data_IF_853915896456
#
_entry.id   IF_853915896456
#
_cell.length_a   1.000
_cell.length_b   1.000
_cell.length_c   1.000
_cell.angle_alpha   90.00
_cell.angle_beta   90.00
_cell.angle_gamma   90.00
#
_symmetry.space_group_name_H-M   'P 1'
#
loop_
_entity.id
_entity.type
_entity.pdbx_description
1 polymer ?
#
# COMPACT_ATOMS: atom_id res chain seq x y z
N UNK A 1 -60.32 -15.25 28.99
CA UNK A 1 -59.25 -13.76 29.41
C UNK A 1 -57.76 -15.31 29.93
N UNK A 2 -56.76 -15.64 29.15
CA UNK A 2 -55.96 -16.57 29.73
C UNK A 2 -54.76 -16.08 29.47
N UNK A 3 -54.14 -15.49 30.44
CA UNK A 3 -52.76 -14.94 30.44
C UNK A 3 -51.03 -16.02 30.04
N UNK A 4 -51.27 -15.75 28.52
CA UNK A 4 -49.79 -16.62 28.38
C UNK A 4 -48.59 -15.45 29.15
N UNK A 5 -48.55 -16.23 30.56
CA UNK A 5 -47.19 -15.75 31.30
C UNK A 5 -45.62 -16.21 30.52
N UNK A 6 -44.94 -15.39 29.55
CA UNK A 6 -43.87 -15.83 29.09
C UNK A 6 -42.78 -15.65 30.40
N UNK A 7 -42.40 -17.26 30.52
CA UNK A 7 -41.54 -18.01 31.49
C UNK A 7 -40.23 -16.62 31.78
N UNK A 8 -40.13 -16.42 32.89
CA UNK A 8 -38.99 -15.73 33.17
C UNK A 8 -37.65 -16.45 33.14
N UNK A 9 -36.71 -15.66 32.56
CA UNK A 9 -35.54 -16.18 32.45
C UNK A 9 -34.84 -16.74 33.68
N UNK A 10 -34.23 -18.08 33.23
CA UNK A 10 -34.23 -18.82 34.91
C UNK A 10 -32.55 -17.84 35.14
N UNK A 11 -32.45 -17.71 36.93
CA UNK A 11 -31.19 -17.22 37.32
C UNK A 11 -29.65 -17.27 36.91
N UNK A 12 -29.53 -18.78 36.17
CA UNK A 12 -28.41 -19.12 35.18
C UNK A 12 -28.26 -18.30 34.12
N UNK A 13 -29.38 -17.69 33.43
CA UNK A 13 -29.71 -16.85 32.35
C UNK A 13 -28.88 -15.23 32.27
N UNK A 14 -29.46 -14.54 33.60
CA UNK A 14 -29.08 -13.03 33.71
C UNK A 14 -27.90 -13.41 34.56
N UNK A 15 -27.22 -14.31 35.12
CA UNK A 15 -25.44 -14.17 35.60
C UNK A 15 -24.80 -14.65 34.90
N UNK A 16 -24.96 -15.13 33.60
CA UNK A 16 -24.08 -15.31 32.27
C UNK A 16 -24.38 -13.31 31.51
N UNK A 17 -25.13 -12.75 31.67
CA UNK A 17 -25.60 -11.86 31.34
C UNK A 17 -25.04 -10.44 31.89
N UNK A 18 -24.92 -10.45 33.18
CA UNK A 18 -23.86 -9.84 33.65
C UNK A 18 -22.81 -9.78 34.14
N UNK A 19 -21.64 -10.88 33.69
CA UNK A 19 -20.37 -11.29 34.02
C UNK A 19 -19.62 -10.46 32.91
N UNK A 20 -18.59 -9.44 33.66
CA UNK A 20 -17.84 -8.71 33.23
C UNK A 20 -16.96 -9.36 32.15
N UNK A 21 -16.94 -8.79 31.03
CA UNK A 21 -16.01 -9.33 29.83
C UNK A 21 -14.74 -9.10 29.69
N UNK A 22 -13.62 -10.36 30.24
CA UNK A 22 -12.51 -10.26 30.28
C UNK A 22 -11.80 -9.47 29.01
N UNK A 23 -10.38 -8.83 29.50
CA UNK A 23 -9.91 -8.00 27.79
C UNK A 23 -10.99 -7.00 27.41
N UNK A 24 -12.01 -6.77 27.70
CA UNK A 24 -12.36 -5.49 26.98
C UNK A 24 -12.26 -4.35 26.98
N UNK A 25 -11.50 -3.17 25.98
CA UNK A 25 -11.20 -2.35 26.44
C UNK A 25 -12.02 -1.24 27.09
N UNK A 26 -11.90 -0.62 28.26
CA UNK A 26 -12.56 0.55 29.12
C UNK A 26 -12.25 1.97 28.42
N UNK A 27 -13.55 2.72 28.28
CA UNK A 27 -13.44 4.24 27.87
C UNK A 27 -12.53 4.47 26.46
N UNK A 28 -12.60 3.62 25.32
CA UNK A 28 -11.45 4.13 24.52
C UNK A 28 -12.12 5.22 23.79
N UNK A 29 -10.77 6.51 23.52
CA UNK A 29 -10.96 7.53 23.29
C UNK A 29 -10.97 7.92 21.66
N UNK A 30 -10.96 7.12 21.28
CA UNK A 30 -10.61 6.98 19.76
C UNK A 30 -9.65 7.07 18.75
N UNK A 31 -8.22 7.13 19.84
CA UNK A 31 -6.93 6.78 19.05
C UNK A 31 -6.78 5.80 19.02
N UNK A 32 -5.11 5.14 18.35
CA UNK A 32 -5.44 3.97 17.98
C UNK A 32 -6.15 2.91 17.28
N UNK A 33 -6.92 3.25 16.59
CA UNK A 33 -8.28 2.20 15.76
C UNK A 33 -7.80 0.97 15.80
N UNK A 34 -6.09 0.59 15.06
CA UNK A 34 -6.05 -0.58 15.38
C UNK A 34 -5.77 -1.38 16.45
N UNK A 35 -5.10 -1.13 17.22
CA UNK A 35 -5.27 -1.75 18.68
C UNK A 35 -6.58 -1.72 19.56
N UNK A 36 -7.47 -0.74 19.19
CA UNK A 36 -9.13 -1.44 19.78
C UNK A 36 -9.67 -1.79 18.99
N UNK A 37 -9.56 -2.27 17.71
CA UNK A 37 -10.03 -3.25 16.37
C UNK A 37 -9.15 -4.78 17.01
N UNK A 38 -8.26 -4.57 17.33
CA UNK A 38 -8.01 -6.08 17.40
C UNK A 38 -8.20 -6.58 18.31
N UNK A 39 -8.45 -5.83 19.86
CA UNK A 39 -8.65 -6.28 21.15
C UNK A 39 -10.41 -6.27 20.97
N UNK A 40 -11.09 -5.85 20.26
CA UNK A 40 -12.98 -6.32 20.07
C UNK A 40 -12.45 -7.54 19.59
N UNK A 41 -11.89 -7.51 18.70
CA UNK A 41 -11.70 -8.92 17.78
C UNK A 41 -11.55 -9.84 18.39
N UNK A 42 -10.89 -10.14 19.14
CA UNK A 42 -10.47 -11.09 20.38
C UNK A 42 -11.36 -11.70 21.34
N UNK A 43 -12.37 -10.42 22.37
CA UNK A 43 -13.34 -10.18 22.76
C UNK A 43 -14.31 -11.43 21.55
N UNK A 44 -14.61 -10.79 20.95
CA UNK A 44 -16.09 -11.56 19.86
C UNK A 44 -15.53 -12.91 19.40
N UNK A 45 -13.58 -13.34 19.35
CA UNK A 45 -13.44 -14.59 18.76
C UNK A 45 -13.67 -15.36 19.85
N UNK A 46 -13.30 -14.91 21.21
CA UNK A 46 -13.53 -15.54 22.63
C UNK A 46 -14.99 -15.81 23.28
N UNK A 47 -15.91 -15.13 22.53
CA UNK A 47 -17.19 -14.81 22.76
C UNK A 47 -17.99 -15.73 21.61
N UNK A 48 -16.95 -16.51 20.60
CA UNK A 48 -17.90 -17.24 19.19
C UNK A 48 -19.03 -16.11 18.45
N UNK A 49 -18.88 -14.79 18.25
CA UNK A 49 -19.44 -13.73 17.74
C UNK A 49 -18.81 -13.21 16.75
N UNK A 50 -17.75 -13.34 16.27
CA UNK A 50 -16.75 -13.07 15.19
C UNK A 50 -17.37 -12.77 13.91
N UNK A 51 -18.14 -14.34 13.86
CA UNK A 51 -18.84 -14.57 12.44
C UNK A 51 -19.88 -13.74 12.00
N UNK A 52 -20.36 -13.17 13.34
CA UNK A 52 -22.11 -12.44 13.43
C UNK A 52 -21.44 -10.80 13.17
N UNK A 53 -20.44 -10.35 14.31
CA UNK A 53 -19.76 -9.34 14.18
C UNK A 53 -19.34 -8.60 12.52
N UNK A 54 -18.70 -9.62 11.99
CA UNK A 54 -18.35 -9.86 10.49
C UNK A 54 -19.20 -9.85 8.99
N UNK A 55 -20.40 -9.90 9.78
CA UNK A 55 -21.78 -10.52 8.78
C UNK A 55 -21.70 -11.43 7.92
N UNK A 56 -20.69 -12.66 8.45
CA UNK A 56 -20.96 -13.78 7.49
C UNK A 56 -22.03 -14.49 7.91
N UNK A 57 -22.62 -13.97 8.97
CA UNK A 57 -23.43 -15.28 9.72
C UNK A 57 -24.57 -14.19 9.60
N UNK A 58 -25.66 -14.76 8.93
CA UNK A 58 -27.30 -13.73 9.52
C UNK A 58 -28.37 -14.48 9.35
N UNK A 59 -29.58 -13.53 9.86
CA UNK A 59 -30.76 -14.08 10.83
C UNK A 59 -31.18 -14.69 9.49
N UNK A 60 -31.62 -14.67 8.68
CA UNK A 60 -31.72 -15.36 7.23
C UNK A 60 -31.55 -16.45 6.97
N UNK A 61 -30.28 -16.96 7.49
CA UNK A 61 -29.52 -18.54 7.54
C UNK A 61 -30.45 -19.43 8.59
N UNK A 62 -31.03 -18.45 9.35
CA UNK A 62 -32.19 -19.74 10.49
C UNK A 62 -33.83 -20.03 10.08
N UNK A 63 -33.59 -21.34 10.04
CA UNK A 63 -34.75 -21.99 9.73
C UNK A 63 -35.93 -21.95 11.32
N UNK A 64 -35.71 -22.23 12.45
CA UNK A 64 -36.37 -21.72 13.52
C UNK A 64 -36.11 -20.75 14.08
N UNK A 65 -37.62 -20.35 14.65
CA UNK A 65 -37.88 -19.48 16.42
C UNK A 65 -36.70 -19.17 16.87
N UNK A 66 -36.33 -20.42 17.50
CA UNK A 66 -35.60 -20.71 18.68
C UNK A 66 -34.03 -19.58 18.07
N UNK A 67 -33.25 -20.49 17.20
CA UNK A 67 -32.32 -20.00 16.92
C UNK A 67 -32.55 -18.34 16.36
N UNK A 68 -33.88 -18.05 15.74
CA UNK A 68 -33.65 -16.59 15.59
C UNK A 68 -33.77 -15.49 16.82
N UNK A 69 -34.22 -16.16 18.00
CA UNK A 69 -34.42 -15.60 19.36
C UNK A 69 -32.63 -15.11 20.32
N UNK A 70 -32.08 -16.65 19.75
CA UNK A 70 -30.75 -16.50 20.26
C UNK A 70 -29.82 -15.62 18.97
N UNK A 71 -30.16 -15.59 17.90
CA UNK A 71 -29.30 -14.72 17.58
C UNK A 71 -29.77 -13.44 17.38
N UNK A 72 -31.10 -12.79 18.37
CA UNK A 72 -31.28 -11.46 18.82
C UNK A 72 -30.47 -11.18 19.98
N UNK A 73 -30.27 -12.27 20.83
CA UNK A 73 -30.01 -12.23 22.37
C UNK A 73 -28.31 -11.65 22.34
N UNK A 74 -27.59 -12.86 21.14
CA UNK A 74 -26.08 -11.91 20.63
C UNK A 74 -26.08 -10.99 20.30
N UNK A 75 -26.88 -10.28 19.30
CA UNK A 75 -27.28 -9.46 18.90
C UNK A 75 -27.35 -7.76 19.85
N UNK A 76 -28.29 -8.36 21.08
CA UNK A 76 -27.95 -7.11 21.85
C UNK A 76 -26.94 -7.34 23.16
N UNK A 77 -26.19 -8.72 23.30
CA UNK A 77 -24.93 -8.71 23.65
C UNK A 77 -23.80 -8.17 23.09
N UNK A 78 -23.47 -8.08 21.77
CA UNK A 78 -22.39 -6.74 21.24
C UNK A 78 -23.08 -5.84 21.27
N UNK A 79 -24.13 -5.29 21.16
CA UNK A 79 -24.40 -3.60 21.55
C UNK A 79 -23.80 -3.38 23.09
N UNK A 80 -23.79 -4.14 23.91
CA UNK A 80 -23.89 -4.04 25.20
C UNK A 80 -22.13 -3.99 25.53
N UNK A 81 -21.43 -4.89 24.71
CA UNK A 81 -19.96 -4.92 25.05
C UNK A 81 -19.47 -3.85 23.77
N UNK A 82 -20.03 -3.41 22.63
CA UNK A 82 -19.48 -2.01 22.34
C UNK A 82 -19.78 -0.89 23.20
N UNK A 83 -21.15 -0.86 23.79
CA UNK A 83 -21.57 0.37 24.51
C UNK A 83 -20.35 0.58 25.91
N UNK A 84 -20.03 -0.58 26.38
CA UNK A 84 -19.03 -0.71 27.90
C UNK A 84 -17.86 -0.40 27.17
N UNK A 85 -17.43 -0.27 25.93
CA UNK A 85 -15.89 0.03 25.75
C UNK A 85 -16.02 1.54 24.97
N UNK A 86 -16.80 2.15 25.24
CA UNK A 86 -16.67 3.69 24.50
C UNK A 86 -17.05 4.17 25.37
N UNK A 87 -16.79 5.66 25.17
CA UNK A 87 -16.96 6.54 26.07
C UNK A 87 -18.52 7.54 25.64
N UNK A 88 -19.27 8.21 26.54
CA UNK A 88 -20.62 8.40 25.89
C UNK A 88 -20.25 9.38 24.90
N UNK A 89 -19.73 10.13 24.71
CA UNK A 89 -19.46 10.91 23.25
C UNK A 89 -19.57 10.11 22.06
N UNK A 90 -18.57 9.11 22.16
CA UNK A 90 -18.32 8.22 21.06
C UNK A 90 -19.52 7.19 20.91
N UNK A 91 -19.97 6.25 22.30
CA UNK A 91 -21.21 5.77 22.07
C UNK A 91 -22.37 6.57 21.05
N UNK A 92 -22.59 8.44 21.45
CA UNK A 92 -23.85 8.51 20.40
C UNK A 92 -23.51 8.54 19.09
N UNK A 93 -22.91 8.28 18.70
CA UNK A 93 -22.02 8.22 17.28
C UNK A 93 -22.46 6.60 16.66
N UNK A 94 -22.67 5.86 17.37
CA UNK A 94 -23.32 4.52 16.94
C UNK A 94 -24.52 3.53 17.61
N UNK A 95 -24.63 4.22 18.87
CA UNK A 95 -25.78 3.63 19.91
C UNK A 95 -27.00 3.76 19.65
N UNK A 96 -27.09 4.93 18.69
CA UNK A 96 -28.86 4.42 18.03
C UNK A 96 -28.95 3.14 16.93
N UNK A 97 -28.05 2.68 16.53
CA UNK A 97 -28.11 1.63 15.73
C UNK A 97 -28.92 0.34 16.02
N UNK A 98 -29.56 -0.45 15.04
CA UNK A 98 -30.67 -1.30 15.50
C UNK A 98 -30.06 -3.05 16.09
N UNK A 99 -29.06 -2.87 15.18
CA UNK A 99 -28.24 -4.52 15.87
C UNK A 99 -26.38 -4.43 16.47
N UNK A 100 -26.01 -4.97 16.92
CA UNK A 100 -24.86 -4.73 17.67
C UNK A 100 -23.61 -5.35 15.89
N UNK A 101 -24.04 -5.51 15.45
CA UNK A 101 -23.55 -6.05 14.08
C UNK A 101 -23.49 -3.85 13.31
N UNK A 102 -24.72 -3.68 13.38
CA UNK A 102 -24.24 -2.33 12.46
C UNK A 102 -23.77 -1.25 13.18
N UNK A 103 -23.94 -1.21 14.97
CA UNK A 103 -22.79 -0.86 15.68
C UNK A 103 -21.30 -0.90 15.52
N UNK A 104 -21.04 -2.17 15.06
CA UNK A 104 -19.77 -2.60 15.15
C UNK A 104 -18.53 -2.45 13.51
N UNK A 105 -20.38 -2.24 12.80
CA UNK A 105 -19.44 -2.05 11.22
C UNK A 105 -19.38 -0.22 10.62
N UNK A 106 -20.25 0.43 11.59
CA UNK A 106 -20.22 2.00 11.50
C UNK A 106 -19.00 2.55 12.15
N UNK A 107 -18.32 1.31 12.96
CA UNK A 107 -17.00 2.24 14.27
C UNK A 107 -16.01 1.59 13.09
N UNK A 108 -16.12 0.63 12.23
CA UNK A 108 -14.96 0.28 11.14
C UNK A 108 -15.40 1.07 10.24
N UNK A 109 -16.70 1.25 9.52
CA UNK A 109 -16.40 2.40 8.66
C UNK A 109 -15.59 4.18 9.03
N UNK A 110 -16.25 4.61 10.23
CA UNK A 110 -15.65 5.58 10.52
C UNK A 110 -14.21 5.32 10.68
N UNK A 111 -13.18 4.59 11.16
CA UNK A 111 -12.67 4.76 11.62
C UNK A 111 -11.47 4.35 11.10
N UNK A 112 -11.74 3.43 10.39
CA UNK A 112 -11.08 3.12 9.16
C UNK A 112 -10.84 4.49 8.25
N UNK A 113 -11.78 4.73 7.50
CA UNK A 113 -11.74 5.67 6.64
C UNK A 113 -10.90 7.57 7.51
N UNK A 114 -11.29 7.39 8.72
CA UNK A 114 -10.03 8.02 9.96
C UNK A 114 -8.64 7.95 9.94
N UNK A 115 -8.63 6.84 9.77
CA UNK A 115 -6.98 6.45 10.18
C UNK A 115 -6.59 6.60 8.45
N UNK A 116 -7.42 5.88 7.91
CA UNK A 116 -6.48 6.25 6.17
C UNK A 116 -6.57 7.86 5.87
N UNK A 117 -7.43 8.51 6.44
CA UNK A 117 -7.54 10.21 6.07
C UNK A 117 -6.12 10.90 6.64
N UNK A 118 -6.03 10.81 8.04
CA UNK A 118 -4.99 10.50 9.16
C UNK A 118 -3.69 10.48 8.45
N UNK A 119 -3.40 9.14 7.96
CA UNK A 119 -2.15 8.30 7.23
C UNK A 119 -2.55 9.42 5.74
N UNK A 120 -2.98 9.56 4.97
CA UNK A 120 -3.59 10.18 4.00
C UNK A 120 -2.69 11.85 4.26
N UNK A 121 -3.16 12.32 5.07
CA UNK A 121 -2.66 13.07 5.49
C UNK A 121 -1.71 13.82 5.57
N UNK A 122 -0.34 13.11 6.64
CA UNK A 122 0.23 12.83 6.52
C UNK A 122 1.96 12.68 5.85
N UNK A 123 1.24 11.73 5.01
CA UNK A 123 2.00 10.86 4.04
C UNK A 123 2.13 11.44 2.78
N UNK A 124 0.64 12.22 1.83
CA UNK A 124 0.69 12.90 0.66
C UNK A 124 1.58 14.33 1.16
N UNK A 125 1.65 15.10 1.61
CA UNK A 125 2.58 16.36 1.68
C UNK A 125 3.88 15.61 2.11
N UNK A 126 4.23 14.59 2.16
CA UNK A 126 5.72 14.10 2.26
C UNK A 126 5.75 13.66 1.13
N UNK A 127 5.43 12.75 0.24
CA UNK A 127 5.39 12.09 -1.27
C UNK A 127 5.55 13.63 -1.94
N UNK A 128 4.83 14.54 -1.80
CA UNK A 128 5.01 15.82 -2.63
C UNK A 128 5.78 16.21 -2.84
N UNK A 129 6.54 16.35 -1.19
CA UNK A 129 8.21 17.48 -0.96
C UNK A 129 8.91 16.13 -1.43
N UNK A 130 8.94 15.06 -1.48
CA UNK A 130 10.22 14.24 -1.79
C UNK A 130 9.97 14.27 -3.40
N UNK A 131 8.60 14.36 -3.99
CA UNK A 131 8.90 13.94 -5.61
C UNK A 131 9.08 16.06 -5.84
N UNK A 132 8.93 16.98 -5.73
CA UNK A 132 9.55 18.05 -5.78
C UNK A 132 10.75 18.50 -5.63
N UNK A 133 11.62 17.84 -4.82
CA UNK A 133 12.62 18.12 -5.00
C UNK A 133 14.13 17.01 -4.71
N UNK A 134 13.15 16.03 -5.56
CA UNK A 134 13.65 14.74 -6.33
C UNK A 134 14.56 15.23 -7.48
N UNK A 135 15.51 15.65 -7.35
CA UNK A 135 16.88 16.27 -8.78
C UNK A 135 17.84 14.97 -8.80
N UNK A 136 18.06 15.21 -10.43
CA UNK A 136 18.82 14.20 -11.27
C UNK A 136 20.36 14.07 -10.17
N UNK A 137 21.19 13.17 -9.91
CA UNK A 137 22.68 13.11 -9.33
C UNK A 137 23.64 13.10 -10.72
N UNK A 138 24.75 13.89 -10.62
CA UNK A 138 25.31 13.49 -11.52
C UNK A 138 26.13 12.82 -11.60
N UNK A 139 26.30 11.41 -12.22
CA UNK A 139 26.84 10.24 -12.15
C UNK A 139 25.97 9.14 -11.71
N UNK A 140 25.06 9.37 -11.31
CA UNK A 140 23.53 8.57 -11.11
C UNK A 140 22.85 7.82 -12.36
N UNK A 141 22.33 6.55 -12.51
CA UNK A 141 21.85 6.31 -12.96
C UNK A 141 20.41 6.71 -13.34
N UNK A 142 19.64 7.34 -14.52
CA UNK A 142 18.64 7.93 -15.14
C UNK A 142 17.55 7.15 -15.13
N UNK A 143 17.72 6.11 -15.45
CA UNK A 143 16.64 5.61 -15.65
C UNK A 143 15.98 4.85 -13.69
N UNK A 144 17.35 5.03 -13.13
CA UNK A 144 16.45 4.54 -11.35
C UNK A 144 15.83 6.16 -11.19
N UNK A 145 16.53 6.87 -11.57
CA UNK A 145 15.96 8.80 -10.91
C UNK A 145 14.02 8.50 -11.83
N UNK A 146 14.80 8.43 -13.12
CA UNK A 146 12.71 8.26 -13.36
C UNK A 146 12.12 7.21 -13.01
N UNK A 147 12.49 6.17 -12.70
CA UNK A 147 11.27 5.19 -12.14
C UNK A 147 11.08 5.50 -10.58
N UNK A 148 12.06 6.13 -9.87
CA UNK A 148 11.74 6.52 -8.46
C UNK A 148 10.41 7.88 -8.80
N UNK A 149 10.77 8.26 -9.67
CA UNK A 149 9.60 9.91 -10.18
C UNK A 149 8.16 9.24 -10.46
N UNK A 150 8.00 7.78 -11.00
CA UNK A 150 7.23 7.28 -12.20
C UNK A 150 6.78 6.65 -10.44
N UNK A 151 7.01 6.09 -9.66
CA UNK A 151 7.14 5.29 -8.21
C UNK A 151 6.26 6.13 -7.32
N UNK A 152 6.96 7.47 -6.72
CA UNK A 152 6.24 8.50 -6.53
C UNK A 152 4.65 9.07 -6.82
N UNK A 153 4.80 9.15 -8.11
CA UNK A 153 3.16 9.82 -9.01
C UNK A 153 2.50 8.12 -9.09
N UNK A 154 2.65 7.18 -8.51
CA UNK A 154 1.50 5.76 -8.62
C UNK A 154 1.34 5.97 -7.10
N UNK A 155 2.51 5.83 -5.79
CA UNK A 155 2.25 5.65 -4.62
C UNK A 155 1.07 7.36 -4.26
N UNK A 156 1.06 8.53 -4.93
CA UNK A 156 0.06 9.79 -4.69
C UNK A 156 -1.31 9.19 -5.75
N UNK A 157 -1.19 8.55 -6.25
CA UNK A 157 -2.31 7.86 -7.13
C UNK A 157 -3.63 6.94 -5.99
N UNK A 158 -2.51 6.40 -5.47
CA UNK A 158 -3.05 5.35 -4.18
C UNK A 158 -3.14 6.22 -3.06
N UNK A 159 -3.45 7.27 -2.59
CA UNK A 159 -3.59 8.52 -1.79
C UNK A 159 -4.60 9.22 -2.56
N UNK A 160 -5.32 8.87 -3.75
CA UNK A 160 -5.75 9.77 -4.71
C UNK A 160 -5.43 11.41 -4.50
N UNK A 161 -4.41 11.23 -4.86
CA UNK A 161 -3.67 12.27 -5.27
C UNK A 161 -3.14 12.21 -6.92
N UNK A 162 -4.16 12.76 -7.92
CA UNK A 162 -3.73 12.73 -8.94
C UNK A 162 -2.77 13.76 -9.48
N UNK A 163 -1.44 13.72 -9.77
CA UNK A 163 -0.39 14.86 -10.06
C UNK A 163 -0.13 14.84 -11.85
N UNK A 164 -0.74 16.25 -12.28
CA UNK A 164 -0.83 16.24 -13.66
C UNK A 164 0.47 15.48 -14.75
N UNK A 165 -0.07 15.24 -15.71
CA UNK A 165 1.02 14.65 -16.22
C UNK A 165 2.12 16.08 -16.80
N UNK A 166 1.40 17.51 -16.90
CA UNK A 166 2.34 18.51 -17.31
C UNK A 166 3.02 18.71 -15.96
N UNK A 167 2.81 18.49 -14.99
CA UNK A 167 3.73 19.21 -13.57
C UNK A 167 4.95 18.03 -13.12
N UNK A 168 3.98 16.81 -13.94
CA UNK A 168 5.34 15.48 -13.92
C UNK A 168 6.50 15.52 -14.70
N UNK A 169 5.94 16.40 -15.77
CA UNK A 169 6.87 16.66 -16.83
C UNK A 169 8.03 17.71 -16.78
N UNK A 170 7.49 18.43 -15.88
CA UNK A 170 8.04 19.70 -15.56
C UNK A 170 8.95 19.99 -14.19
N UNK A 171 8.54 18.57 -13.52
CA UNK A 171 9.39 18.17 -12.38
C UNK A 171 10.56 17.50 -12.97
N UNK A 172 10.59 16.47 -14.20
CA UNK A 172 11.07 15.33 -15.16
C UNK A 172 12.08 16.65 -15.23
N UNK A 173 12.05 17.37 -16.40
CA UNK A 173 12.94 18.64 -16.78
C UNK A 173 13.32 19.47 -15.89
N UNK A 174 13.04 19.56 -14.80
CA UNK A 174 13.22 20.69 -13.74
C UNK A 174 14.62 20.08 -13.41
N UNK A 175 15.43 19.18 -13.42
CA UNK A 175 16.92 18.71 -13.21
C UNK A 175 17.63 19.44 -14.11
N UNK A 176 18.67 20.06 -14.08
CA UNK A 176 19.36 21.31 -14.53
C UNK A 176 19.78 20.22 -15.51
N UNK A 177 20.33 19.10 -15.62
CA UNK A 177 20.86 18.02 -16.48
C UNK A 177 20.50 17.48 -17.85
N UNK A 178 18.69 18.29 -18.14
CA UNK A 178 17.82 17.82 -18.87
C UNK A 178 17.19 19.20 -19.25
N UNK A 179 17.32 19.96 -18.71
CA UNK A 179 16.44 21.32 -19.01
C UNK A 179 16.50 22.34 -20.48
N UNK A 180 18.14 21.42 -21.36
CA UNK A 180 17.98 21.61 -22.62
C UNK A 180 16.42 20.99 -23.69
N UNK A 181 15.67 19.93 -22.92
CA UNK A 181 15.15 19.40 -23.51
C UNK A 181 13.91 20.02 -23.43
N UNK A 182 13.45 20.85 -22.69
CA UNK A 182 12.82 21.48 -22.48
C UNK A 182 12.21 22.41 -24.16
N UNK A 183 12.88 22.81 -24.82
CA UNK A 183 12.53 23.30 -26.14
C UNK A 183 11.93 22.27 -26.64
N UNK A 184 12.25 21.11 -27.07
CA UNK A 184 12.19 19.63 -27.68
C UNK A 184 10.69 19.36 -27.26
N UNK A 185 10.57 19.24 -26.30
CA UNK A 185 9.11 18.76 -25.57
C UNK A 185 8.08 19.99 -25.55
N UNK A 186 8.45 20.87 -25.98
CA UNK A 186 7.66 22.46 -26.12
C UNK A 186 6.84 22.29 -27.78
N UNK A 187 7.76 21.81 -28.62
CA UNK A 187 7.34 21.69 -30.25
C UNK A 187 6.71 20.34 -30.53
N UNK A 188 6.31 19.78 -29.05
CA UNK A 188 5.72 18.06 -29.81
C UNK A 188 3.86 18.19 -28.99
N UNK A 189 3.17 18.16 -29.83
CA UNK A 189 1.67 18.73 -29.01
C UNK A 189 0.96 17.86 -28.58
N UNK A 190 1.26 16.42 -28.46
CA UNK A 190 0.97 15.30 -26.93
C UNK A 190 2.21 14.74 -26.01
N UNK A 191 2.47 15.35 -25.17
CA UNK A 191 3.74 15.06 -24.21
C UNK A 191 3.13 13.92 -23.38
N UNK A 192 3.45 12.99 -22.65
CA UNK A 192 3.22 12.22 -22.02
C UNK A 192 4.60 12.05 -20.89
N UNK A 193 4.36 12.49 -19.74
CA UNK A 193 5.49 11.50 -18.81
C UNK A 193 6.58 10.70 -19.75
N UNK A 194 5.58 9.01 -19.93
CA UNK A 194 6.76 8.12 -20.41
C UNK A 194 7.18 8.83 -21.48
N UNK A 195 6.49 9.37 -22.54
CA UNK A 195 7.08 9.83 -23.73
C UNK A 195 8.86 10.95 -23.55
N UNK A 196 8.25 11.75 -22.23
CA UNK A 196 9.87 12.55 -21.85
C UNK A 196 10.99 11.38 -21.58
N UNK A 197 10.52 10.76 -21.06
CA UNK A 197 11.35 9.72 -20.08
C UNK A 197 12.11 8.88 -21.09
N UNK A 198 11.44 8.71 -22.02
CA UNK A 198 12.50 7.96 -23.23
C UNK A 198 13.01 9.02 -23.90
N UNK A 199 13.20 10.22 -23.88
CA UNK A 199 13.62 11.61 -24.49
C UNK A 199 14.54 11.62 -23.60
N UNK A 200 14.52 11.71 -22.34
CA UNK A 200 15.56 11.81 -21.73
C UNK A 200 16.71 10.59 -21.91
N UNK A 201 16.33 9.26 -21.73
CA UNK A 201 17.23 8.45 -21.62
C UNK A 201 18.08 8.22 -23.17
N UNK A 202 17.05 8.65 -24.50
CA UNK A 202 18.18 8.78 -26.17
C UNK A 202 19.07 9.83 -25.76
N UNK A 203 18.85 11.07 -24.71
CA UNK A 203 19.78 12.04 -24.96
C UNK A 203 21.30 11.83 -24.14
N UNK A 204 21.30 11.00 -23.31
CA UNK A 204 22.05 10.28 -22.21
C UNK A 204 22.74 8.94 -23.38
N UNK A 205 21.84 8.20 -23.96
CA UNK A 205 22.43 7.51 -24.30
C UNK A 205 23.69 8.10 -26.06
N UNK A 206 23.02 8.99 -25.93
CA UNK A 206 23.83 10.13 -27.45
C UNK A 206 24.87 10.62 -26.60
N UNK A 207 24.56 11.62 -25.16
CA UNK A 207 25.95 11.69 -24.73
C UNK A 207 27.40 10.83 -24.48
N UNK A 208 26.61 9.55 -23.85
CA UNK A 208 27.47 8.55 -23.95
C UNK A 208 28.35 8.10 -25.28
N UNK A 209 28.01 8.27 -26.69
CA UNK A 209 28.47 8.02 -27.40
C UNK A 209 29.48 9.12 -28.26
N UNK A 210 29.25 10.30 -27.75
CA UNK A 210 29.18 11.47 -27.96
C UNK A 210 30.76 11.38 -27.19
N UNK A 211 30.65 11.15 -26.02
CA UNK A 211 31.87 10.83 -24.94
C UNK A 211 32.93 9.43 -25.43
N UNK A 212 32.49 8.94 -26.00
CA UNK A 212 33.20 7.56 -26.43
C UNK A 212 34.36 7.75 -27.31
N UNK A 213 33.51 8.70 -28.50
CA UNK A 213 34.45 9.35 -29.86
C UNK A 213 35.20 10.23 -29.15
N UNK A 214 34.63 10.97 -28.30
CA UNK A 214 36.21 11.53 -28.03
C UNK A 214 37.38 11.71 -27.11
N UNK A 215 37.42 10.20 -26.36
CA UNK A 215 38.14 9.57 -25.91
C UNK A 215 38.81 9.03 -27.00
N UNK A 216 38.53 8.13 -27.97
CA UNK A 216 39.02 7.36 -28.93
C UNK A 216 39.48 8.73 -29.91
N UNK A 217 39.28 9.50 -29.83
CA UNK A 217 40.29 10.93 -30.79
C UNK A 217 41.24 11.28 -30.04
N UNK A 218 40.95 11.33 -28.98
CA UNK A 218 42.13 11.74 -28.01
C UNK A 218 43.13 10.63 -28.20
N UNK A 219 43.06 9.44 -27.48
CA UNK A 219 44.02 8.21 -27.45
C UNK A 219 44.44 8.39 -29.05
N UNK A 220 43.93 8.47 -29.94
CA UNK A 220 44.15 8.26 -31.75
C UNK A 220 45.40 9.64 -31.49
N UNK A 221 45.06 10.49 -31.22
CA UNK A 221 45.67 11.84 -30.90
C UNK A 221 47.33 11.57 -30.43
N UNK A 222 47.41 11.07 -28.75
CA UNK A 222 48.52 10.88 -28.14
C UNK A 222 49.19 9.74 -28.94
N UNK A 223 48.15 8.55 -29.37
CA UNK A 223 49.26 7.14 -29.72
C UNK A 223 49.94 7.98 -30.75
N UNK A 224 49.68 8.81 -31.68
CA UNK A 224 50.18 9.74 -33.26
C UNK A 224 51.41 10.41 -32.37
N UNK A 225 51.60 10.83 -30.94
CA UNK A 225 52.68 11.80 -30.74
C UNK A 225 53.89 11.08 -29.98
N UNK A 226 53.00 9.76 -29.84
CA UNK A 226 54.28 8.86 -29.26
C UNK A 226 55.12 7.94 -29.71
N UNK A 227 54.59 8.05 -31.45
CA UNK A 227 55.29 7.78 -32.67
C UNK A 227 56.15 7.91 -33.72
N UNK A 228 57.16 9.01 -33.08
CA UNK A 228 58.37 9.22 -33.62
C UNK A 228 59.88 9.13 -33.29
N UNK A 229 60.13 7.43 -32.98
CA UNK A 229 61.44 6.91 -32.98
C UNK A 229 62.58 7.09 -32.35
N UNK A 230 63.66 6.38 -32.08
CA UNK A 230 63.99 5.14 -32.41
C UNK A 230 64.20 4.24 -31.56
N UNK A 231 64.44 2.95 -32.00
CA UNK A 231 64.93 2.06 -31.24
C UNK A 231 65.25 1.44 -29.94
N UNK A 232 65.15 0.74 -28.88
CA UNK A 232 65.87 -0.30 -28.36
C UNK A 232 65.37 -1.27 -27.50
N UNK A 233 64.90 -2.62 -27.48
CA UNK A 233 65.01 -3.78 -26.50
C UNK A 233 63.83 -3.69 -25.31
N UNK A 234 63.53 -4.74 -24.79
CA UNK A 234 63.25 -5.23 -23.80
C UNK A 234 61.60 -4.91 -22.82
N UNK A 235 61.43 -6.24 -22.31
CA UNK A 235 60.66 -6.73 -21.12
C UNK A 235 60.00 -5.94 -20.41
N UNK A 236 59.00 -5.55 -19.55
CA UNK A 236 58.35 -7.18 -19.10
C UNK A 236 56.92 -6.21 -18.73
N UNK A 237 56.05 -7.55 -18.68
CA UNK A 237 55.02 -7.98 -17.74
C UNK A 237 53.79 -6.68 -17.74
N UNK A 238 52.58 -7.61 -17.36
CA UNK A 238 51.43 -7.48 -16.84
C UNK A 238 50.31 -6.88 -17.25
N UNK A 239 48.80 -8.04 -17.51
CA UNK A 239 47.90 -7.78 -17.13
C UNK A 239 46.83 -7.73 -17.71
N UNK A 240 46.30 -8.69 -18.58
CA UNK A 240 44.52 -9.29 -18.23
C UNK A 240 43.76 -8.23 -19.54
N UNK A 241 43.47 -9.34 -20.51
CA UNK A 241 42.19 -8.77 -21.11
C UNK A 241 41.18 -9.69 -20.84
N UNK A 242 40.51 -9.35 -20.42
CA UNK A 242 39.09 -10.13 -20.75
C UNK A 242 37.45 -9.17 -20.78
N UNK A 243 36.36 -9.63 -21.57
CA UNK A 243 35.71 -8.73 -21.98
C UNK A 243 34.37 -8.48 -21.63
N UNK A 244 33.68 -7.87 -21.79
CA UNK A 244 31.79 -7.54 -21.03
C UNK A 244 31.33 -7.61 -22.97
N UNK A 245 30.95 -8.90 -23.28
CA UNK A 245 30.04 -8.81 -24.44
C UNK A 245 28.26 -9.00 -23.64
N UNK A 246 27.81 -8.55 -24.67
CA UNK A 246 25.88 -7.99 -25.02
C UNK A 246 25.40 -8.88 -23.74
N UNK A 247 24.48 -8.01 -23.23
CA UNK A 247 23.42 -8.21 -22.73
C UNK A 247 21.99 -7.47 -22.54
N UNK A 248 21.07 -7.62 -23.67
CA UNK A 248 20.37 -7.55 -23.87
C UNK A 248 19.43 -7.83 -22.53
N UNK A 249 18.62 -7.03 -22.08
CA UNK A 249 17.51 -6.80 -20.98
C UNK A 249 16.48 -6.98 -22.09
N UNK A 250 15.75 -7.88 -22.02
CA UNK A 250 14.41 -8.22 -22.08
C UNK A 250 13.24 -7.81 -20.87
N UNK A 251 12.30 -7.38 -21.55
CA UNK A 251 11.70 -7.04 -19.85
C UNK A 251 10.63 -7.55 -20.60
N UNK A 252 10.04 -9.12 -20.45
CA UNK A 252 8.83 -9.38 -20.68
C UNK A 252 8.46 -10.36 -19.51
N UNK A 253 7.17 -10.40 -19.34
CA UNK A 253 6.19 -10.74 -18.03
C UNK A 253 6.55 -11.95 -17.57
N UNK A 254 6.87 -11.59 -16.11
CA UNK A 254 6.13 -13.05 -14.83
C UNK A 254 5.76 -12.62 -13.43
N UNK A 255 5.56 -12.57 -13.11
CA UNK A 255 3.87 -13.29 -12.83
C UNK A 255 3.74 -13.12 -11.55
N UNK A 256 2.68 -12.66 -11.09
CA UNK A 256 1.56 -12.58 -9.73
C UNK A 256 1.09 -14.00 -9.65
N UNK A 257 0.95 -14.60 -8.79
CA UNK A 257 0.31 -15.78 -7.92
C UNK A 257 0.15 -15.87 -7.07
N UNK A 258 -1.46 -15.56 -6.90
CA UNK A 258 -2.04 -15.89 -5.46
C UNK A 258 -2.47 -17.58 -5.62
N UNK A 259 -1.43 -18.20 -4.66
CA UNK A 259 -2.33 -19.61 -4.20
C UNK A 259 -3.47 -19.25 -3.57
N UNK A 260 -4.11 -19.90 -4.29
CA UNK A 260 -5.74 -20.26 -3.30
C UNK A 260 -5.05 -21.79 -2.88
N UNK A 261 -5.18 -22.31 -1.76
CA UNK A 261 -5.57 -23.40 -1.11
C UNK A 261 -5.34 -23.33 0.62
N UNK A 262 -6.34 -23.25 1.30
CA UNK A 262 -6.40 -23.71 2.57
C UNK A 262 -8.12 -23.83 2.77
N UNK A 263 -9.02 -24.59 1.78
CA UNK A 263 -9.71 -24.84 2.56
C UNK A 263 -9.81 -26.63 3.16
N UNK A 264 -9.57 -26.77 4.44
CA UNK A 264 -9.64 -28.15 5.11
C UNK A 264 -10.72 -27.71 6.50
N UNK A 265 -11.93 -27.86 5.48
CA UNK A 265 -13.37 -28.78 6.58
C UNK A 265 -12.57 -30.16 6.56
N UNK A 266 -12.38 -31.07 7.90
CA UNK A 266 -12.92 -32.15 7.91
C UNK A 266 -13.36 -32.95 7.61
N UNK A 267 -13.53 -34.07 6.69
CA UNK A 267 -14.85 -35.15 6.29
C UNK A 267 -14.24 -35.81 7.44
N UNK A 268 -15.29 -36.34 8.56
CA UNK A 268 -15.34 -37.32 9.38
C UNK A 268 -15.24 -38.75 8.53
N UNK A 269 -14.50 -39.84 9.43
CA UNK A 269 -14.28 -41.40 9.33
C UNK A 269 -15.21 -42.23 8.57
N UNK A 270 -14.89 -43.11 8.35
CA UNK A 270 -15.25 -44.47 7.14
C UNK A 270 -16.67 -45.21 7.80
N UNK A 271 -17.54 -45.82 7.55
CA UNK A 271 -17.60 -46.83 7.56
C UNK A 271 -16.58 -47.98 6.67
#
# INVERSE_FOLDING_TARGET
>A
MSGNHAAAPTQATQAAYDRKVEGLPANWDGKDWRTYKWRMLEVFENLDYLEIVNGAFDMTKLNTDEDKHVYKRIQIRIKRIIGQSLPAERLHEVGYLATGMEMWSALCEVYEKKNQAGARAMVKPRLLKELSTLKYKEGGGVSLYLAKMFMLKKELTDYDHDVQDIDMINLMLGSHAYSQLRHVVRATTTVTPKAVSALICEEILREEARGQSRHDRQDKRNAKKKGKGPNSEQACDGRKKNPIKNGKVFIDEVLYKPTAEHGLLSPGLAQ
#
